data_IF_480442511426
#
_entry.id   IF_480442511426
#
_cell.length_a   1.000
_cell.length_b   1.000
_cell.length_c   1.000
_cell.angle_alpha   90.00
_cell.angle_beta   90.00
_cell.angle_gamma   90.00
#
_symmetry.space_group_name_H-M   'P 1'
#
loop_
_entity.id
_entity.type
_entity.pdbx_description
1 polymer ?
#
# COMPACT_ATOMS: atom_id res chain seq x y z
N UNK A 1 -12.07 37.53 6.42
CA UNK A 1 -11.25 36.21 6.16
C UNK A 1 -11.82 35.37 6.81
N UNK A 2 -12.39 34.46 5.65
CA UNK A 2 -13.08 33.12 5.99
C UNK A 2 -11.73 32.19 6.86
N UNK A 3 -11.46 31.45 7.69
CA UNK A 3 -10.97 30.34 8.19
C UNK A 3 -10.83 28.88 7.60
N UNK A 4 -10.02 28.83 6.31
CA UNK A 4 -10.55 27.44 5.67
C UNK A 4 -10.36 26.50 6.53
N UNK A 5 -11.24 25.90 6.91
CA UNK A 5 -11.20 24.56 7.81
C UNK A 5 -10.38 23.62 6.92
N UNK A 6 -9.39 23.36 7.39
CA UNK A 6 -8.67 22.29 7.04
C UNK A 6 -9.43 20.87 6.87
N UNK A 7 -10.03 20.75 6.12
CA UNK A 7 -11.08 19.28 6.63
C UNK A 7 -9.90 18.09 6.35
N UNK A 8 -9.29 17.58 7.39
CA UNK A 8 -8.34 16.48 7.00
C UNK A 8 -9.25 15.30 7.15
N UNK A 9 -8.58 15.40 5.38
CA UNK A 9 -8.74 14.08 4.26
C UNK A 9 -7.74 13.07 4.30
N UNK A 10 -8.26 11.84 5.16
CA UNK A 10 -7.31 10.63 5.20
C UNK A 10 -7.87 9.51 3.81
N UNK A 11 -6.41 9.01 3.12
CA UNK A 11 -6.23 8.33 2.23
C UNK A 11 -6.17 6.62 3.21
N UNK A 12 -7.20 5.66 2.74
CA UNK A 12 -6.63 4.34 3.11
C UNK A 12 -6.16 3.24 2.27
N UNK A 13 -4.95 2.59 1.85
CA UNK A 13 -4.94 2.07 0.89
C UNK A 13 -3.92 0.42 1.33
N UNK A 14 -4.72 -0.64 0.59
CA UNK A 14 -4.36 -1.96 1.00
C UNK A 14 -4.17 -2.28 -0.48
N UNK A 15 -2.59 -2.78 -0.49
CA UNK A 15 -2.32 -3.20 -2.41
C UNK A 15 -1.05 -4.50 -1.95
N UNK A 16 -1.25 -5.05 -2.84
CA UNK A 16 -0.11 -6.20 -3.07
C UNK A 16 1.56 -5.44 -3.59
N UNK A 17 2.50 -5.76 -2.95
CA UNK A 17 3.92 -5.33 -2.76
C UNK A 17 4.49 -6.64 -3.57
N UNK A 18 6.24 -6.28 -4.41
CA UNK A 18 6.93 -7.34 -4.98
C UNK A 18 8.41 -6.66 -3.94
N UNK A 19 8.73 -7.87 -3.49
CA UNK A 19 10.30 -7.21 -2.61
C UNK A 19 11.08 -8.65 -2.89
N UNK A 20 12.39 -8.06 -2.56
CA UNK A 20 13.49 -9.30 -2.82
C UNK A 20 12.96 -10.52 -2.06
N UNK A 21 12.39 -10.47 -0.65
CA UNK A 21 12.33 -11.71 0.11
C UNK A 21 10.69 -12.46 -0.36
N UNK A 22 10.16 -10.91 -0.57
CA UNK A 22 8.24 -11.49 -0.87
C UNK A 22 8.22 -11.22 -2.01
N UNK A 23 9.09 -12.05 -3.52
CA UNK A 23 8.61 -11.36 -4.93
C UNK A 23 7.07 -11.84 -5.17
N UNK A 24 6.33 -11.26 -6.06
CA UNK A 24 5.17 -11.52 -6.32
C UNK A 24 5.02 -11.99 -7.64
N UNK A 25 4.11 -13.68 -7.51
CA UNK A 25 4.27 -14.50 -8.26
C UNK A 25 2.74 -14.28 -8.63
N UNK A 26 1.87 -13.59 -8.41
CA UNK A 26 0.40 -13.70 -8.91
C UNK A 26 -0.07 -13.25 -10.27
N UNK A 27 1.06 -12.52 -10.74
CA UNK A 27 0.96 -12.06 -12.10
C UNK A 27 -0.11 -10.86 -12.08
N UNK A 28 -0.28 -9.90 -10.80
CA UNK A 28 -0.72 -8.49 -10.91
C UNK A 28 -0.22 -7.67 -11.59
N UNK A 29 -1.10 -6.48 -12.81
CA UNK A 29 -0.58 -5.71 -13.46
C UNK A 29 0.56 -4.69 -12.74
N UNK A 30 0.51 -4.34 -11.60
CA UNK A 30 0.93 -3.66 -10.35
C UNK A 30 1.41 -4.13 -9.13
N UNK A 31 2.34 -3.68 -8.71
CA UNK A 31 2.51 -3.91 -7.28
C UNK A 31 3.61 -2.98 -6.50
N UNK A 32 3.92 -2.39 -5.42
CA UNK A 32 4.83 -1.71 -4.81
C UNK A 32 6.38 -2.34 -4.60
N UNK A 33 6.68 -1.68 -4.66
CA UNK A 33 8.21 -2.23 -4.43
C UNK A 33 8.32 -1.40 -3.08
N UNK A 34 9.07 -1.92 -1.97
CA UNK A 34 9.73 -1.85 -0.64
C UNK A 34 9.83 -0.21 -0.90
N UNK A 35 9.27 0.07 0.90
CA UNK A 35 8.98 1.96 0.57
C UNK A 35 8.26 2.69 -0.19
N UNK A 36 7.98 2.15 -1.42
CA UNK A 36 7.66 3.14 -2.65
C UNK A 36 5.97 3.80 -2.18
N UNK A 37 5.28 3.73 -1.34
CA UNK A 37 4.10 3.86 -0.80
C UNK A 37 4.38 5.09 -0.11
N UNK A 38 5.36 4.74 0.62
CA UNK A 38 5.85 5.70 2.07
C UNK A 38 6.68 7.11 1.37
N UNK A 39 7.16 6.55 -0.30
CA UNK A 39 7.64 8.01 -0.82
C UNK A 39 6.72 8.91 -0.82
N UNK A 40 5.65 7.99 -2.17
CA UNK A 40 4.38 9.00 -2.74
C UNK A 40 3.91 9.91 -1.68
N UNK A 41 3.73 9.40 -0.46
CA UNK A 41 2.86 10.04 0.40
C UNK A 41 4.21 10.57 1.51
N UNK A 42 5.23 11.71 1.10
CA UNK A 42 6.08 12.08 1.87
C UNK A 42 5.61 13.68 2.45
N UNK A 43 5.50 14.08 3.11
CA UNK A 43 5.26 15.12 3.83
C UNK A 43 3.67 14.83 4.49
N UNK A 44 3.15 14.11 4.19
CA UNK A 44 2.16 13.28 4.76
C UNK A 44 1.49 12.60 6.14
N UNK A 45 1.05 13.36 7.51
CA UNK A 45 0.89 12.31 8.66
C UNK A 45 0.51 11.16 8.31
N UNK A 46 0.98 10.01 8.56
CA UNK A 46 0.65 8.81 8.17
C UNK A 46 0.07 8.18 9.76
N UNK A 47 -1.25 8.19 10.42
CA UNK A 47 -1.79 7.69 10.86
C UNK A 47 -1.25 5.91 11.50
N UNK A 48 -1.22 5.57 10.23
CA UNK A 48 -0.93 3.84 10.36
C UNK A 48 -0.08 3.32 8.90
N UNK A 49 0.80 2.73 8.78
CA UNK A 49 1.56 2.35 8.05
C UNK A 49 2.47 1.24 8.15
N UNK A 50 2.54 0.51 7.42
CA UNK A 50 3.14 -0.79 7.48
C UNK A 50 3.71 -1.92 6.25
N UNK A 51 4.49 -2.65 5.99
CA UNK A 51 4.77 -3.44 4.53
C UNK A 51 4.38 -5.17 5.35
N UNK A 52 3.67 -5.30 6.66
CA UNK A 52 4.03 -6.66 6.83
C UNK A 52 3.44 -8.06 6.05
N UNK A 53 3.99 -8.96 5.53
CA UNK A 53 4.04 -10.34 5.84
C UNK A 53 2.31 -10.41 5.66
N UNK A 54 1.25 -10.68 4.16
CA UNK A 54 0.12 -10.75 4.32
C UNK A 54 -0.23 -12.40 3.54
N UNK A 55 -1.76 -12.61 3.89
CA UNK A 55 -1.99 -14.28 2.75
C UNK A 55 -2.76 -13.66 1.73
N UNK A 56 -2.95 -14.14 0.83
CA UNK A 56 -3.96 -13.88 -0.20
C UNK A 56 -5.11 -15.09 -0.09
N UNK A 57 -6.59 -15.03 -0.13
CA UNK A 57 -7.60 -15.93 0.09
C UNK A 57 -7.49 -16.69 -1.20
N UNK A 58 -6.73 -16.51 -2.52
CA UNK A 58 -6.23 -17.29 -3.42
C UNK A 58 -5.90 -18.40 -2.89
N UNK A 59 -5.97 -19.67 -2.77
CA UNK A 59 -5.30 -20.67 -2.76
C UNK A 59 -4.73 -21.06 -4.32
N UNK A 60 -3.52 -21.25 -4.53
CA UNK A 60 -3.31 -22.42 -5.98
C UNK A 60 -3.66 -23.39 -6.14
N UNK A 61 -5.15 -23.66 -6.24
CA UNK A 61 -5.78 -24.45 -6.97
C UNK A 61 -6.06 -23.88 -8.35
N UNK A 62 -5.40 -24.31 -9.27
CA UNK A 62 -5.89 -23.82 -10.72
C UNK A 62 -5.87 -25.41 -11.01
N UNK A 63 -6.80 -26.27 -11.83
CA UNK A 63 -7.23 -27.02 -12.92
C UNK A 63 -6.24 -26.95 -14.48
#
# INVERSE_FOLDING_TARGET
MQLARNLAVTNLIVAAMDTADYPCTVGFPFAFKEGELRRYYEGWERVKYNEDVGELHRHRRQR
#
